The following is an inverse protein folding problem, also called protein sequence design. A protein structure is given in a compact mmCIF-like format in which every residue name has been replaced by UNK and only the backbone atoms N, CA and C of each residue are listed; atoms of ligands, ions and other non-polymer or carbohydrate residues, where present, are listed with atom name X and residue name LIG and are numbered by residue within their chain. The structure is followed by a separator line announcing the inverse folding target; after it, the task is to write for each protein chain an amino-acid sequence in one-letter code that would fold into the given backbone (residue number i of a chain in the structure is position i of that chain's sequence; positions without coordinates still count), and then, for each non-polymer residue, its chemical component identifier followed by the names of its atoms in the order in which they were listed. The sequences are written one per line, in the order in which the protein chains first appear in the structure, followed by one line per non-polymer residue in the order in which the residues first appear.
data_IF_205230053615
#
_entry.id   IF_205230053615
#
_cell.length_a   1.000
_cell.length_b   1.000
_cell.length_c   1.000
_cell.angle_alpha   90.00
_cell.angle_beta   90.00
_cell.angle_gamma   90.00
#
_symmetry.space_group_name_H-M   'P 1'
#
loop_
_entity.id
_entity.type
_entity.pdbx_description
1 polymer ?
#
# COMPACT_ATOMS: atom_id res chain seq x y z
N UNK A 1 -10.15 -8.06 32.52
CA UNK A 1 -10.63 -7.05 32.15
C UNK A 1 -10.14 -5.48 32.93
N UNK A 2 -9.38 -4.57 32.41
CA UNK A 2 -8.45 -3.47 33.17
C UNK A 2 -8.28 -2.20 33.22
N UNK A 3 -10.03 -2.13 33.41
CA UNK A 3 -10.32 -0.30 33.34
C UNK A 3 -11.64 -0.50 34.34
N UNK A 4 -11.35 -0.44 35.62
CA UNK A 4 -12.44 -0.58 36.38
C UNK A 4 -12.97 0.80 36.47
N UNK A 5 -12.52 2.29 35.73
CA UNK A 5 -13.16 3.37 36.02
C UNK A 5 -14.38 3.16 34.77
N UNK A 6 -14.28 2.73 33.74
CA UNK A 6 -14.94 2.41 33.09
C UNK A 6 -16.30 1.64 33.21
N UNK A 7 -16.16 1.09 34.27
CA UNK A 7 -17.27 -0.12 34.81
C UNK A 7 -18.38 0.91 35.36
N UNK A 8 -18.11 1.85 36.11
CA UNK A 8 -19.12 2.70 36.58
C UNK A 8 -19.06 3.90 36.16
N UNK A 9 -19.00 4.15 34.94
CA UNK A 9 -19.63 5.01 33.69
C UNK A 9 -20.74 4.66 33.35
N UNK A 10 -21.88 5.17 33.77
CA UNK A 10 -23.06 5.03 33.07
C UNK A 10 -23.78 6.14 32.15
N UNK A 11 -23.45 5.72 30.75
CA UNK A 11 -23.21 7.02 29.57
C UNK A 11 -24.67 7.45 29.57
N UNK A 12 -24.49 8.65 30.03
CA UNK A 12 -25.15 9.48 29.42
C UNK A 12 -25.38 10.29 28.32
N UNK A 13 -26.80 9.82 27.44
CA UNK A 13 -26.97 10.57 26.31
C UNK A 13 -25.75 10.32 24.95
N UNK A 14 -26.28 8.93 24.73
CA UNK A 14 -25.10 7.86 23.65
C UNK A 14 -26.48 8.46 21.92
N UNK A 15 -26.65 9.43 22.21
CA UNK A 15 -27.39 9.60 20.33
C UNK A 15 -26.77 10.70 19.99
N UNK A 16 -25.64 11.87 20.60
CA UNK A 16 -25.04 12.62 19.83
C UNK A 16 -23.88 11.80 19.61
N UNK A 17 -22.83 10.44 19.90
CA UNK A 17 -22.24 9.66 18.89
C UNK A 17 -22.50 9.03 17.96
N UNK A 18 -24.33 8.51 18.49
CA UNK A 18 -24.93 7.47 17.66
C UNK A 18 -24.54 8.82 15.74
N UNK A 19 -25.00 9.73 15.76
CA UNK A 19 -25.24 10.69 14.43
C UNK A 19 -23.67 10.79 13.50
N UNK A 20 -22.83 10.97 15.14
CA UNK A 20 -21.36 11.22 14.22
C UNK A 20 -20.69 9.79 13.85
N UNK A 21 -21.12 8.72 14.51
CA UNK A 21 -20.89 7.15 13.95
C UNK A 21 -21.40 6.79 12.58
N UNK A 22 -22.83 7.25 12.50
CA UNK A 22 -23.57 7.09 11.27
C UNK A 22 -22.77 7.83 10.28
N UNK A 23 -21.97 9.04 10.24
CA UNK A 23 -21.27 9.91 9.45
C UNK A 23 -20.34 9.56 9.12
N UNK A 24 -19.17 8.49 10.43
CA UNK A 24 -17.90 8.09 9.89
C UNK A 24 -18.63 6.69 9.16
N UNK A 25 -19.27 6.22 9.13
CA UNK A 25 -19.66 4.59 8.59
C UNK A 25 -20.01 5.08 6.87
N UNK A 26 -21.00 6.33 7.01
CA UNK A 26 -20.80 6.81 5.47
C UNK A 26 -19.27 7.11 4.79
N UNK A 27 -18.62 8.02 5.44
CA UNK A 27 -17.43 8.48 4.60
C UNK A 27 -16.25 7.19 4.65
N UNK A 28 -16.36 6.53 5.40
CA UNK A 28 -15.57 4.70 5.46
C UNK A 28 -16.05 4.35 3.76
N UNK A 29 -17.64 3.92 4.23
CA UNK A 29 -18.72 3.17 2.43
C UNK A 29 -17.87 4.52 1.98
N UNK A 30 -18.15 5.80 2.11
CA UNK A 30 -17.42 6.34 -0.09
C UNK A 30 -16.25 6.39 0.18
N UNK A 31 -15.79 6.91 1.33
CA UNK A 31 -14.00 6.83 0.61
C UNK A 31 -13.42 5.04 0.35
N UNK A 32 -13.92 3.85 0.82
CA UNK A 32 -13.08 2.62 0.64
C UNK A 32 -14.47 2.10 -0.59
N UNK A 33 -15.26 3.20 -1.18
CA UNK A 33 -16.00 2.23 -2.16
C UNK A 33 -15.45 1.58 -3.69
N UNK A 34 -14.41 1.95 -3.75
CA UNK A 34 -13.30 1.49 -5.01
C UNK A 34 -12.87 0.40 -4.27
N UNK A 35 -12.57 -0.42 -3.22
CA UNK A 35 -12.09 -1.50 -3.37
C UNK A 35 -12.98 -2.66 -2.72
N UNK A 36 -14.39 -1.79 -2.59
CA UNK A 36 -15.88 -3.34 -3.29
C UNK A 36 -16.22 -3.09 -4.43
N UNK A 37 -15.71 -2.24 -5.53
CA UNK A 37 -15.96 -2.13 -6.70
C UNK A 37 -14.26 -3.40 -7.16
N UNK A 38 -13.77 -3.10 -6.66
CA UNK A 38 -12.46 -4.40 -7.01
C UNK A 38 -12.27 -5.52 -6.00
N UNK A 39 -13.20 -5.81 -5.59
CA UNK A 39 -13.32 -6.59 -4.44
C UNK A 39 -12.87 -8.30 -4.73
N UNK A 40 -13.31 -8.41 -6.15
CA UNK A 40 -12.70 -9.89 -7.13
C UNK A 40 -11.34 -9.85 -7.10
N UNK A 41 -10.70 -8.62 -7.66
CA UNK A 41 -9.94 -8.32 -7.81
C UNK A 41 -8.44 -8.72 -6.97
N UNK A 42 -9.18 -8.31 -5.42
CA UNK A 42 -8.53 -8.04 -3.99
C UNK A 42 -8.74 -9.70 -3.46
N UNK A 43 -9.75 -10.32 -4.37
CA UNK A 43 -9.90 -11.88 -3.43
C UNK A 43 -8.99 -12.95 -4.74
N UNK A 44 -9.11 -12.48 -5.64
CA UNK A 44 -8.32 -13.35 -6.65
C UNK A 44 -6.39 -13.29 -5.62
N UNK A 45 -5.95 -11.96 -5.40
CA UNK A 45 -4.53 -12.29 -4.97
C UNK A 45 -4.41 -12.61 -3.47
N UNK A 46 -5.66 -12.14 -2.72
CA UNK A 46 -5.69 -12.81 -0.89
C UNK A 46 -6.02 -13.97 -0.96
N UNK A 47 -7.18 -14.26 -1.58
CA UNK A 47 -7.66 -15.83 -1.38
C UNK A 47 -8.00 -16.44 -2.98
N UNK A 48 -7.00 -16.82 -3.57
CA UNK A 48 -6.89 -17.29 -4.74
C UNK A 48 -8.07 -19.01 -5.28
N UNK A 49 -7.36 -19.46 -3.61
CA UNK A 49 -8.13 -21.16 -3.41
C UNK A 49 -9.71 -20.74 -3.20
N UNK A 50 -10.36 -19.74 -2.73
CA UNK A 50 -11.31 -19.34 -2.56
C UNK A 50 -12.55 -18.45 -3.02
N UNK A 51 -11.76 -17.91 -4.45
CA UNK A 51 -12.25 -16.86 -5.19
C UNK A 51 -13.69 -17.90 -6.15
N UNK A 52 -14.91 -17.23 -6.34
CA UNK A 52 -15.96 -17.90 -6.96
C UNK A 52 -15.47 -17.58 -8.27
N UNK A 53 -15.27 -18.41 -8.78
CA UNK A 53 -14.87 -18.73 -10.56
C UNK A 53 -15.89 -18.10 -11.66
N UNK A 54 -17.16 -18.25 -10.94
CA UNK A 54 -18.41 -17.84 -12.15
C UNK A 54 -18.46 -16.00 -11.77
N UNK A 55 -17.81 -15.46 -11.16
CA UNK A 55 -18.12 -14.56 -10.22
C UNK A 55 -16.64 -13.37 -11.23
N UNK A 56 -15.74 -14.08 -11.82
CA UNK A 56 -14.38 -13.76 -12.08
C UNK A 56 -14.41 -12.95 -13.44
N UNK A 57 -13.35 -12.39 -13.68
CA UNK A 57 -13.57 -12.16 -15.45
C UNK A 57 -12.88 -13.23 -16.22
N UNK A 58 -13.24 -13.60 -17.32
CA UNK A 58 -12.61 -14.75 -18.47
C UNK A 58 -11.40 -14.73 -18.28
N UNK A 59 -10.48 -14.01 -18.14
CA UNK A 59 -9.29 -13.56 -18.53
C UNK A 59 -8.49 -14.44 -17.24
N UNK A 60 -9.12 -14.53 -16.38
CA UNK A 60 -8.36 -15.19 -14.73
C UNK A 60 -9.07 -16.34 -15.05
N UNK A 61 -10.22 -16.89 -15.35
CA UNK A 61 -10.95 -17.97 -15.28
C UNK A 61 -10.24 -19.34 -15.04
N UNK A 62 -9.63 -19.68 -16.30
CA UNK A 62 -8.72 -20.31 -16.46
C UNK A 62 -7.89 -21.12 -15.49
N UNK A 63 -6.73 -19.95 -15.24
CA UNK A 63 -5.65 -20.10 -14.18
C UNK A 63 -6.46 -20.50 -13.11
N UNK A 64 -7.39 -19.77 -12.54
CA UNK A 64 -8.08 -19.68 -11.42
C UNK A 64 -8.48 -20.66 -10.95
N UNK A 65 -8.98 -21.59 -12.35
CA UNK A 65 -9.80 -23.25 -12.29
C UNK A 65 -8.40 -23.99 -11.82
N UNK A 66 -7.59 -24.08 -12.96
CA UNK A 66 -5.96 -24.82 -12.61
C UNK A 66 -5.45 -24.81 -11.70
N UNK A 67 -5.60 -23.40 -10.63
CA UNK A 67 -4.66 -23.25 -9.61
C UNK A 67 -5.37 -23.96 -8.37
N UNK A 68 -7.32 -23.71 -8.32
CA UNK A 68 -7.96 -24.61 -7.08
C UNK A 68 -7.97 -26.21 -7.12
N UNK A 69 -7.44 -26.12 -8.81
CA UNK A 69 -7.88 -27.71 -8.93
C UNK A 69 -6.68 -28.34 -8.77
N UNK A 70 -5.72 -27.55 -8.64
CA UNK A 70 -3.91 -27.77 -8.35
C UNK A 70 -3.80 -28.83 -6.84
N UNK A 71 -2.46 -29.21 -6.76
CA UNK A 71 -2.45 -29.96 -6.07
C UNK A 71 -2.55 -29.57 -4.35
N UNK A 72 -2.66 -30.08 -3.41
CA UNK A 72 -3.05 -30.26 -1.79
C UNK A 72 -1.75 -29.69 -1.56
N UNK A 73 -0.10 -29.32 -1.75
CA UNK A 73 1.25 -28.92 -1.81
C UNK A 73 1.18 -27.39 -1.69
N UNK A 74 0.58 -26.94 -3.11
CA UNK A 74 0.16 -25.74 -3.49
C UNK A 74 -0.70 -24.55 -2.21
N UNK A 75 -1.30 -25.09 -1.53
CA UNK A 75 -2.40 -24.96 -0.84
C UNK A 75 -1.94 -25.05 0.34
N UNK A 76 -1.03 -25.89 0.56
CA UNK A 76 -0.35 -25.51 2.12
C UNK A 76 0.61 -24.77 1.85
N UNK A 77 1.61 -24.34 0.78
CA UNK A 77 2.72 -23.96 0.69
C UNK A 77 2.00 -22.09 0.62
N UNK A 78 0.70 -21.88 0.43
CA UNK A 78 0.34 -20.57 0.49
C UNK A 78 -0.41 -20.28 1.55
N UNK A 79 -0.90 -21.45 2.85
CA UNK A 79 -0.81 -20.94 3.92
C UNK A 79 0.23 -21.11 5.12
N UNK A 80 1.29 -21.58 4.64
CA UNK A 80 2.63 -21.30 5.44
C UNK A 80 3.48 -20.25 4.90
N UNK A 81 3.57 -19.48 4.02
CA UNK A 81 3.92 -18.59 3.16
C UNK A 81 3.40 -17.39 3.68
N UNK A 82 4.39 -15.97 3.71
CA UNK A 82 3.76 -14.85 3.21
C UNK A 82 3.17 -14.81 1.73
N UNK A 83 1.97 -13.66 1.46
CA UNK A 83 1.95 -13.57 0.09
C UNK A 83 3.10 -13.45 -0.92
N UNK A 84 3.71 -12.30 -0.82
CA UNK A 84 4.84 -12.26 -1.27
C UNK A 84 6.11 -13.38 -1.84
N UNK A 85 6.22 -14.51 -0.94
CA UNK A 85 6.75 -15.56 -1.01
C UNK A 85 6.55 -16.48 -1.76
N UNK A 86 4.67 -17.12 -1.79
CA UNK A 86 4.34 -17.77 -2.14
C UNK A 86 4.74 -17.16 -3.80
N UNK A 87 3.92 -16.13 -4.03
CA UNK A 87 3.76 -15.60 -5.43
C UNK A 87 5.12 -16.10 -6.17
N UNK A 88 6.37 -15.71 -5.55
CA UNK A 88 7.57 -15.41 -5.76
C UNK A 88 8.70 -16.95 -5.64
N UNK A 89 8.47 -17.70 -5.06
CA UNK A 89 8.63 -18.93 -5.65
C UNK A 89 7.81 -19.84 -5.56
N UNK A 90 6.70 -20.42 -5.50
CA UNK A 90 6.14 -21.86 -5.32
C UNK A 90 5.01 -21.67 -6.74
N UNK A 91 4.44 -20.15 -6.99
CA UNK A 91 3.80 -20.10 -8.20
C UNK A 91 4.27 -19.85 -9.83
N UNK A 92 4.26 -21.06 -11.14
CA UNK A 92 5.10 -20.85 -11.46
C UNK A 92 4.63 -20.04 -12.67
N UNK A 93 5.12 -18.97 -13.08
CA UNK A 93 4.98 -17.83 -14.46
C UNK A 93 4.30 -18.67 -15.70
N UNK A 94 5.37 -19.85 -16.22
CA UNK A 94 4.88 -20.57 -17.47
C UNK A 94 3.67 -21.20 -17.23
N UNK A 95 3.05 -21.64 -16.31
CA UNK A 95 1.55 -22.00 -15.79
C UNK A 95 0.75 -21.16 -15.79
N UNK A 96 0.99 -19.80 -14.79
CA UNK A 96 -0.10 -18.70 -14.61
C UNK A 96 0.36 -17.33 -15.15
N UNK A 97 0.68 -16.46 -15.98
CA UNK A 97 0.82 -15.77 -16.64
C UNK A 97 0.19 -14.83 -16.15
N UNK A 98 -1.12 -14.48 -16.73
CA UNK A 98 -2.29 -13.53 -16.29
C UNK A 98 -2.36 -13.36 -14.77
N UNK A 99 -2.39 -14.34 -13.46
CA UNK A 99 -1.84 -14.15 -12.11
C UNK A 99 -0.82 -13.42 -12.13
N UNK A 100 0.37 -14.24 -12.59
CA UNK A 100 1.79 -13.33 -11.25
C UNK A 100 1.66 -11.85 -12.57
N UNK A 101 1.36 -11.65 -13.69
CA UNK A 101 0.87 -10.15 -13.88
C UNK A 101 -0.08 -9.48 -12.99
N UNK A 102 -1.00 -10.31 -12.59
CA UNK A 102 -1.90 -9.32 -11.64
C UNK A 102 -1.11 -9.28 -10.26
N UNK A 103 -0.51 -9.90 -9.84
CA UNK A 103 -0.17 -10.26 -9.07
C UNK A 103 1.06 -9.17 -8.65
N UNK A 104 1.82 -8.76 -9.84
CA UNK A 104 2.42 -7.60 -9.76
C UNK A 104 2.31 -6.46 -9.54
N UNK A 105 1.43 -6.29 -10.45
CA UNK A 105 0.58 -4.98 -9.86
C UNK A 105 -0.58 -4.84 -8.46
N UNK A 106 -0.78 -5.79 -8.06
CA UNK A 106 -1.52 -6.03 -6.48
C UNK A 106 0.17 -5.36 -6.16
N UNK A 107 0.76 -5.56 -6.12
CA UNK A 107 2.08 -5.68 -5.55
C UNK A 107 2.37 -4.07 -4.96
N UNK A 108 2.32 -3.77 -6.15
CA UNK A 108 3.10 -2.17 -6.87
C UNK A 108 1.47 -1.16 -6.18
N UNK A 109 0.42 -1.77 -6.11
CA UNK A 109 -0.38 -0.63 -5.46
C UNK A 109 -0.30 -0.52 -4.04
N UNK A 110 0.03 -1.34 -3.04
CA UNK A 110 0.48 -1.69 -1.54
C UNK A 110 2.27 -0.83 -1.44
N UNK A 111 3.28 -0.94 -2.45
CA UNK A 111 4.26 -0.54 -2.13
C UNK A 111 4.32 0.76 -2.46
N UNK A 112 3.17 1.43 -3.31
CA UNK A 112 3.30 2.45 -3.63
C UNK A 112 2.57 3.32 -2.79
N UNK A 113 1.62 3.26 -2.01
CA UNK A 113 1.02 3.23 -0.67
C UNK A 113 1.90 3.60 0.29
N UNK A 114 3.10 2.46 0.69
CA UNK A 114 4.05 3.12 1.40
C UNK A 114 5.09 4.08 0.90
N UNK A 115 5.01 4.38 -0.33
CA UNK A 115 6.08 4.82 -0.07
C UNK A 115 5.49 6.44 -0.57
N UNK A 116 4.17 6.59 -0.72
CA UNK A 116 3.41 7.95 -0.16
C UNK A 116 3.20 8.38 0.87
N UNK A 117 2.81 7.20 1.62
CA UNK A 117 3.32 7.44 3.32
C UNK A 117 4.45 8.21 4.29
N UNK A 118 5.46 7.13 3.02
CA UNK A 118 6.98 7.99 3.69
C UNK A 118 7.14 9.72 3.22
N UNK A 119 6.88 9.34 1.98
CA UNK A 119 6.98 11.26 1.40
C UNK A 119 6.52 11.92 1.62
N UNK A 120 4.47 11.90 2.42
CA UNK A 120 3.98 12.90 3.23
C UNK A 120 4.46 12.69 4.89
N UNK A 121 4.94 11.95 5.21
CA UNK A 121 5.87 11.41 6.57
C UNK A 121 6.87 13.01 6.65
N UNK A 122 7.69 12.65 5.57
CA UNK A 122 9.44 12.88 4.90
C UNK A 122 8.93 14.43 4.41
N UNK A 123 7.69 15.19 4.05
CA UNK A 123 7.37 16.36 3.54
C UNK A 123 7.13 17.22 4.97
N UNK A 124 6.24 16.45 5.85
CA UNK A 124 5.89 16.99 6.99
C UNK A 124 6.54 17.42 7.75
N UNK A 125 7.97 16.74 7.93
CA UNK A 125 9.59 17.01 8.39
C UNK A 125 9.94 17.76 7.75
N UNK A 126 10.10 18.07 6.62
CA UNK A 126 10.35 19.23 5.70
C UNK A 126 9.93 20.60 5.63
N UNK A 127 8.73 20.47 5.75
CA UNK A 127 7.71 22.35 6.22
C UNK A 127 7.10 22.29 7.78
N UNK A 128 7.60 21.44 8.90
CA UNK A 128 7.13 21.39 9.78
C UNK A 128 8.68 21.84 11.01
N UNK A 129 9.72 21.89 10.63
CA UNK A 129 11.10 22.43 11.55
C UNK A 129 12.01 23.41 11.02
N UNK A 130 12.30 23.88 9.81
CA UNK A 130 13.57 25.17 9.54
C UNK A 130 12.62 25.93 8.51
N UNK A 131 11.95 25.95 7.82
CA UNK A 131 11.54 27.12 6.54
C UNK A 131 10.20 27.36 6.54
N UNK A 132 9.62 28.60 6.61
CA UNK A 132 8.39 29.57 6.88
C UNK A 132 8.22 29.77 5.22
N UNK A 133 9.37 29.63 4.41
CA UNK A 133 9.12 29.85 2.52
C UNK A 133 9.84 28.63 2.01
N UNK A 134 8.97 27.67 1.79
CA UNK A 134 9.65 26.90 0.94
C UNK A 134 8.97 27.07 -0.53
N UNK A 135 9.63 27.03 -1.37
CA UNK A 135 8.66 27.41 -3.06
C UNK A 135 8.54 25.82 -3.42
N UNK A 136 7.55 25.59 -4.16
CA UNK A 136 7.39 24.18 -4.20
C UNK A 136 8.52 23.25 -5.15
N UNK A 137 9.19 24.44 -6.36
CA UNK A 137 10.08 23.92 -7.03
C UNK A 137 11.38 22.92 -5.78
N UNK A 138 11.92 24.26 -4.70
CA UNK A 138 12.72 23.34 -3.77
C UNK A 138 12.15 22.68 -2.66
N UNK A 139 10.82 22.19 -2.70
CA UNK A 139 10.31 21.24 -2.28
C UNK A 139 10.17 19.99 -2.95
N UNK A 140 9.97 19.59 -4.25
CA UNK A 140 10.24 18.61 -5.00
C UNK A 140 11.46 18.20 -4.75
N UNK A 141 12.02 19.25 -5.37
CA UNK A 141 13.77 18.88 -5.06
C UNK A 141 14.02 17.86 -3.56
N UNK A 142 14.27 18.25 -2.60
CA UNK A 142 14.18 18.24 -1.39
C UNK A 142 13.64 16.59 -1.22
N UNK A 143 12.12 16.52 -2.07
CA UNK A 143 11.40 15.44 -1.89
C UNK A 143 12.07 14.09 -2.75
N UNK A 144 12.45 14.91 -3.60
CA UNK A 144 13.27 13.58 -4.88
C UNK A 144 14.38 13.06 -4.44
N UNK A 145 15.45 13.90 -3.31
CA UNK A 145 16.36 13.35 -2.89
C UNK A 145 16.08 12.66 -1.48
N UNK A 146 15.39 13.02 -1.06
CA UNK A 146 14.69 12.27 0.19
C UNK A 146 14.08 10.68 -0.19
N UNK A 147 13.29 10.71 -0.99
CA UNK A 147 12.74 9.55 -1.58
C UNK A 147 13.01 8.52 -2.35
N UNK A 148 14.83 8.99 -2.61
CA UNK A 148 14.90 8.09 -3.83
C UNK A 148 16.39 7.94 -3.49
N UNK A 149 17.02 6.74 -3.61
CA UNK A 149 18.26 6.25 -3.46
C UNK A 149 19.47 6.83 -4.67
N UNK A 150 18.97 8.19 -5.37
CA UNK A 150 19.62 8.48 -6.04
C UNK A 150 21.02 9.19 -5.42
N UNK A 151 22.04 8.50 -5.89
CA UNK A 151 23.53 9.02 -5.35
C UNK A 151 23.47 10.65 -5.95
N UNK A 152 24.38 10.91 -5.22
CA UNK A 152 24.38 12.90 -5.86
C UNK A 152 25.54 12.40 -6.95
N UNK A 153 25.77 12.82 -7.83
CA UNK A 153 27.02 13.15 -8.67
C UNK A 153 27.87 14.15 -8.47
N UNK A 154 28.44 13.83 -7.31
CA UNK A 154 29.89 14.88 -6.34
C UNK A 154 30.26 15.59 -7.99
N UNK A 155 31.21 14.77 -8.20
CA UNK A 155 32.04 14.94 -9.43
C UNK A 155 31.64 15.91 -10.09
N UNK A 156 30.86 15.20 -11.14
CA UNK A 156 30.63 16.51 -12.10
C UNK A 156 29.68 18.05 -11.26
N UNK A 157 28.67 18.18 -9.89
CA UNK A 157 29.07 19.40 -9.12
C UNK A 157 30.01 20.15 -9.12
N UNK A 158 31.29 19.54 -8.66
CA UNK A 158 32.49 19.72 -8.34
C UNK A 158 32.87 20.64 -9.74
N UNK A 159 32.69 19.92 -10.63
CA UNK A 159 33.48 20.11 -12.18
C UNK A 159 32.97 21.34 -12.20
N UNK A 160 31.13 21.09 -12.27
CA UNK A 160 30.28 22.51 -12.66
C UNK A 160 30.59 24.23 -11.88
N UNK A 161 31.21 23.85 -10.42
CA UNK A 161 31.55 24.98 -9.23
C UNK A 161 32.89 25.56 -9.34
N UNK A 162 33.16 26.42 -10.60
CA UNK A 162 34.53 26.93 -10.60
C UNK A 162 35.00 28.21 -9.49
N UNK A 163 33.89 27.83 -8.68
CA UNK A 163 34.36 29.25 -7.36
C UNK A 163 34.43 28.49 -5.79
N UNK A 164 34.76 27.69 -5.08
CA UNK A 164 34.70 27.31 -3.42
C UNK A 164 34.86 28.84 -2.93
N UNK A 165 33.83 28.88 -2.11
CA UNK A 165 33.39 30.10 -1.58
C UNK A 165 34.75 29.56 -0.41
N UNK A 166 35.69 30.32 -0.27
CA UNK A 166 36.65 30.35 1.27
C UNK A 166 36.12 31.13 1.87
N UNK A 167 35.78 30.76 3.01
CA UNK A 167 35.23 31.03 4.15
C UNK A 167 36.42 32.06 4.71
N UNK A 168 36.01 33.16 4.98
CA UNK A 168 37.27 34.18 5.75
C UNK A 168 37.27 33.91 7.35
#
# INVERSE_FOLDING_TARGET
MYFPVLAEYNPKNNQEYASLILVLINEFETRFQDFRKNSQLLAIFATPFSVDITAVETKFQVECIELQSSDIQLKEKFNQSSLLDFYKLYLPKETYPVLHDHVLFMFSLFGSTYICEQLFSRMKNIKSKNRFTISDKHLESCLRISTTSIDPDIDSLLSQKRKFQISH
#
